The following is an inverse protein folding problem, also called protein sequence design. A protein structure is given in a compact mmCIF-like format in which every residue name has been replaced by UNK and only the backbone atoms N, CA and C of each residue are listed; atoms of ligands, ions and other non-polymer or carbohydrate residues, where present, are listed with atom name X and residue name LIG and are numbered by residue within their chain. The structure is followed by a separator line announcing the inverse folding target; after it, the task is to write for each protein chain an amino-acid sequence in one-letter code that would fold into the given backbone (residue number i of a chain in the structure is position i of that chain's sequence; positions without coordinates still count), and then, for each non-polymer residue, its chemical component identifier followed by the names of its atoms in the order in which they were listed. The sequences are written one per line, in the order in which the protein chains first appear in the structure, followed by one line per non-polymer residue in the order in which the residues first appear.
data_IF_374299687798
#
_entry.id   IF_374299687798
#
_cell.length_a   1.000
_cell.length_b   1.000
_cell.length_c   1.000
_cell.angle_alpha   90.00
_cell.angle_beta   90.00
_cell.angle_gamma   90.00
#
_symmetry.space_group_name_H-M   'P 1'
#
loop_
_entity.id
_entity.type
_entity.pdbx_description
1 polymer ?
#
# COMPACT_ATOMS: atom_id res chain seq x y z
N UNK A 1 -8.69 -4.83 -18.41
CA UNK A 1 -8.82 -5.44 -17.06
C UNK A 1 -10.10 -6.29 -17.32
N UNK A 2 -11.34 -5.96 -18.18
CA UNK A 2 -12.32 -6.19 -18.69
C UNK A 2 -12.50 -7.38 -19.83
N UNK A 3 -11.44 -7.64 -20.71
CA UNK A 3 -10.48 -8.43 -21.73
C UNK A 3 -10.17 -9.92 -20.72
N UNK A 4 -9.10 -9.66 -19.85
CA UNK A 4 -8.75 -10.47 -18.70
C UNK A 4 -9.70 -10.94 -17.99
N UNK A 5 -10.41 -10.67 -17.69
CA UNK A 5 -11.53 -10.75 -16.46
C UNK A 5 -12.58 -12.19 -17.84
N UNK A 6 -12.85 -11.53 -18.78
CA UNK A 6 -13.83 -12.26 -19.95
C UNK A 6 -13.04 -13.62 -20.25
N UNK A 7 -11.80 -13.40 -20.66
CA UNK A 7 -11.19 -14.73 -20.94
C UNK A 7 -10.92 -15.29 -19.61
N UNK A 8 -10.97 -15.32 -18.20
CA UNK A 8 -10.46 -16.04 -17.50
C UNK A 8 -11.79 -16.62 -17.31
N UNK A 9 -12.77 -15.69 -17.36
CA UNK A 9 -14.51 -16.95 -17.03
C UNK A 9 -14.63 -17.36 -18.18
N UNK A 10 -14.24 -17.79 -19.18
CA UNK A 10 -14.20 -19.02 -20.68
C UNK A 10 -13.42 -20.12 -20.52
N UNK A 11 -12.36 -19.58 -19.39
CA UNK A 11 -11.34 -21.02 -19.17
C UNK A 11 -12.32 -22.16 -18.71
N UNK A 12 -11.78 -23.25 -18.84
CA UNK A 12 -12.04 -24.63 -18.37
C UNK A 12 -11.56 -25.07 -16.82
N UNK A 13 -13.07 -25.17 -16.26
CA UNK A 13 -12.75 -24.80 -14.95
C UNK A 13 -12.28 -26.44 -14.24
N UNK A 14 -11.61 -26.94 -14.82
CA UNK A 14 -10.81 -28.25 -14.65
C UNK A 14 -9.18 -28.16 -14.04
N UNK A 15 -8.73 -26.76 -13.92
CA UNK A 15 -7.28 -26.57 -12.95
C UNK A 15 -7.37 -25.51 -12.23
N UNK A 16 -7.30 -25.77 -10.84
CA UNK A 16 -7.29 -24.52 -9.88
C UNK A 16 -6.44 -23.36 -10.51
N UNK A 17 -6.77 -22.30 -9.86
CA UNK A 17 -6.02 -20.84 -10.68
C UNK A 17 -6.36 -20.03 -9.05
N UNK A 18 -4.63 -20.13 -8.83
CA UNK A 18 -4.52 -18.77 -8.23
C UNK A 18 -4.30 -17.34 -8.98
N UNK A 19 -4.77 -16.47 -8.74
CA UNK A 19 -4.73 -15.28 -9.32
C UNK A 19 -4.52 -14.47 -8.48
N UNK A 20 -3.11 -13.55 -8.24
CA UNK A 20 -2.47 -11.97 -7.56
C UNK A 20 -2.89 -10.79 -8.23
N UNK A 21 -3.50 -9.92 -7.95
CA UNK A 21 -3.30 -8.71 -8.11
C UNK A 21 -2.91 -7.88 -6.88
N UNK A 22 -1.63 -7.07 -7.63
CA UNK A 22 -1.33 -6.10 -7.28
C UNK A 22 -2.42 -4.60 -6.85
N UNK A 23 -3.13 -4.14 -6.35
CA UNK A 23 -3.79 -3.33 -5.80
C UNK A 23 -2.91 -1.95 -5.28
N UNK A 24 -3.71 -0.77 -4.50
CA UNK A 24 -2.89 0.41 -3.89
C UNK A 24 -3.74 0.83 -2.49
N UNK A 25 -3.18 0.83 -1.04
CA UNK A 25 -3.81 1.34 0.23
C UNK A 25 -4.38 2.84 -0.59
N UNK A 26 -3.79 3.61 -1.78
CA UNK A 26 -4.49 5.04 -1.96
C UNK A 26 -5.73 4.80 -1.89
N UNK A 27 -7.10 3.28 -2.18
CA UNK A 27 -8.25 3.14 -2.26
C UNK A 27 -9.25 3.40 -0.87
N UNK A 28 -8.21 3.90 0.10
CA UNK A 28 -9.11 4.13 1.64
C UNK A 28 -9.34 5.37 1.43
N UNK A 29 -8.35 6.55 0.39
CA UNK A 29 -8.26 7.91 0.51
C UNK A 29 -8.08 8.56 1.75
N UNK A 30 -8.40 9.62 2.43
CA UNK A 30 -8.37 10.41 3.59
C UNK A 30 -8.96 10.07 4.39
N UNK A 31 -8.40 8.94 5.51
CA UNK A 31 -9.27 8.84 6.71
C UNK A 31 -8.75 9.60 7.89
N UNK A 32 -7.50 10.98 7.84
CA UNK A 32 -7.93 11.60 9.05
C UNK A 32 -6.43 11.14 9.87
N UNK A 33 -5.49 10.21 9.12
CA UNK A 33 -4.77 9.39 10.26
C UNK A 33 -4.81 8.65 10.91
N UNK A 34 -6.32 7.74 10.61
CA UNK A 34 -7.04 6.85 11.63
C UNK A 34 -6.66 5.66 11.81
N UNK A 35 -6.77 4.58 11.98
CA UNK A 35 -6.55 2.94 11.76
C UNK A 35 -7.55 2.53 10.95
N UNK A 36 -6.76 1.96 9.87
CA UNK A 36 -7.39 1.78 8.86
C UNK A 36 -7.19 0.24 8.55
N UNK A 37 -8.08 -0.76 8.53
CA UNK A 37 -7.74 -2.54 7.82
C UNK A 37 -8.70 -2.39 6.79
N UNK A 38 -8.66 -3.58 6.28
CA UNK A 38 -9.12 -4.61 4.96
C UNK A 38 -10.84 -4.25 4.71
N UNK A 39 -11.30 -4.24 6.38
CA UNK A 39 -12.76 -4.08 6.52
C UNK A 39 -13.65 -2.92 6.00
N UNK A 40 -12.62 -1.53 5.92
CA UNK A 40 -12.90 -0.80 5.98
C UNK A 40 -13.73 -0.24 4.50
N UNK A 41 -14.95 0.66 4.74
CA UNK A 41 -15.40 0.83 3.31
C UNK A 41 -14.56 2.02 2.69
N UNK A 42 -14.43 1.31 1.16
CA UNK A 42 -13.52 2.00 -0.06
C UNK A 42 -13.67 3.82 0.34
N UNK A 43 -12.65 4.33 -0.37
CA UNK A 43 -12.92 5.70 -0.74
C UNK A 43 -13.55 5.53 -1.81
N UNK A 44 -14.52 6.19 -2.80
CA UNK A 44 -14.67 6.85 -4.05
C UNK A 44 -15.17 8.28 -4.07
N UNK A 45 -14.68 8.84 -3.45
CA UNK A 45 -14.71 10.48 -3.67
C UNK A 45 -13.35 11.08 -4.67
N UNK A 46 -12.79 10.43 -4.74
CA UNK A 46 -11.40 10.56 -5.60
C UNK A 46 -11.87 9.80 -6.75
N UNK A 47 -11.76 9.88 -7.98
CA UNK A 47 -11.52 9.57 -9.68
C UNK A 47 -10.82 8.08 -9.33
N UNK A 48 -9.56 8.89 -9.68
CA UNK A 48 -8.38 7.25 -9.00
C UNK A 48 -8.90 6.59 -8.40
N UNK A 49 -9.07 6.96 -7.21
CA UNK A 49 -9.73 5.19 -5.85
C UNK A 49 -11.25 5.08 -6.32
N UNK A 50 -11.72 5.80 -7.27
CA UNK A 50 -13.05 4.96 -7.92
C UNK A 50 -12.42 3.64 -8.78
N UNK A 51 -11.46 4.22 -9.92
CA UNK A 51 -10.90 3.16 -10.18
C UNK A 51 -10.40 1.80 -10.06
N UNK A 52 -9.64 1.80 -8.82
CA UNK A 52 -9.35 1.17 -8.00
C UNK A 52 -10.05 0.40 -6.90
N UNK A 53 -10.78 1.27 -7.21
CA UNK A 53 -11.82 -0.01 -6.51
C UNK A 53 -13.35 -0.81 -7.59
N UNK A 54 -13.27 -0.23 -8.69
CA UNK A 54 -13.89 -1.21 -9.46
C UNK A 54 -12.95 -1.80 -10.09
N UNK A 55 -11.78 -1.96 -10.16
CA UNK A 55 -10.75 -3.09 -10.66
C UNK A 55 -10.35 -4.16 -9.32
N UNK A 56 -10.58 -3.70 -8.61
CA UNK A 56 -10.59 -4.94 -7.03
C UNK A 56 -12.02 -5.75 -7.69
N UNK A 57 -13.48 -4.85 -7.25
CA UNK A 57 -14.66 -5.71 -7.48
C UNK A 57 -14.78 -6.27 -9.05
N UNK A 58 -13.99 -6.19 -10.12
CA UNK A 58 -14.16 -7.43 -11.22
C UNK A 58 -13.24 -8.16 -10.71
N UNK A 59 -12.33 -7.74 -10.41
CA UNK A 59 -11.14 -9.23 -9.97
C UNK A 59 -11.75 -10.55 -8.58
N UNK A 60 -12.31 -9.31 -7.99
CA UNK A 60 -13.13 -10.03 -7.00
C UNK A 60 -13.79 -11.20 -7.23
N UNK A 61 -14.84 -10.58 -8.20
CA UNK A 61 -16.14 -11.44 -9.39
C UNK A 61 -15.68 -12.79 -9.70
N UNK A 62 -14.14 -12.33 -10.15
CA UNK A 62 -13.75 -14.00 -10.22
C UNK A 62 -13.41 -15.15 -9.53
N UNK A 63 -14.13 -14.91 -8.43
CA UNK A 63 -13.64 -15.98 -7.01
C UNK A 63 -14.31 -16.95 -7.41
N UNK A 64 -13.95 -18.15 -7.07
CA UNK A 64 -15.07 -19.23 -7.60
C UNK A 64 -13.98 -20.45 -6.48
N UNK A 65 -14.64 -21.73 -6.50
CA UNK A 65 -14.63 -23.48 -6.34
C UNK A 65 -12.94 -23.42 -7.16
N UNK A 66 -12.96 -23.14 -8.48
CA UNK A 66 -12.01 -23.05 -9.28
C UNK A 66 -10.60 -21.75 -8.99
N UNK A 67 -11.28 -20.92 -8.93
CA UNK A 67 -10.28 -19.31 -8.55
C UNK A 67 -10.22 -18.76 -7.05
N UNK A 68 -8.94 -18.55 -7.20
CA UNK A 68 -8.69 -17.94 -5.89
C UNK A 68 -8.23 -16.82 -5.75
N UNK A 69 -8.62 -15.76 -5.43
CA UNK A 69 -8.04 -14.73 -5.69
C UNK A 69 -7.46 -13.69 -4.35
N UNK A 70 -6.33 -13.87 -4.41
CA UNK A 70 -5.79 -12.79 -3.36
C UNK A 70 -5.85 -11.39 -3.78
N UNK A 71 -5.90 -9.91 -3.25
CA UNK A 71 -5.48 -8.68 -3.87
C UNK A 71 -4.75 -8.07 -2.59
N UNK A 72 -3.72 -7.54 -2.94
CA UNK A 72 -2.27 -6.99 -2.28
C UNK A 72 -2.77 -5.37 -2.68
N UNK A 73 -3.21 -4.57 -1.50
CA UNK A 73 -3.54 -3.32 -0.95
C UNK A 73 -1.65 -2.58 -0.75
N UNK A 74 -1.37 -2.00 -1.79
CA UNK A 74 0.19 -1.59 -1.70
C UNK A 74 0.41 -0.66 -0.76
N UNK A 75 1.28 -0.50 -0.14
CA UNK A 75 2.04 0.62 0.03
C UNK A 75 2.69 1.40 -0.91
N UNK A 76 3.32 2.79 -1.04
CA UNK A 76 4.49 3.46 -1.84
C UNK A 76 5.77 2.46 -1.72
N UNK A 77 5.82 1.80 -2.64
CA UNK A 77 6.99 1.11 -3.03
C UNK A 77 7.91 2.00 -3.01
N UNK A 78 8.95 1.12 -2.42
CA UNK A 78 10.60 1.65 -2.10
C UNK A 78 11.38 0.47 -1.96
N UNK A 79 12.97 0.68 -2.48
CA UNK A 79 14.29 0.27 -2.43
C UNK A 79 15.12 0.09 -3.63
N UNK A 80 15.64 -0.44 -4.11
CA UNK A 80 16.39 -0.26 -5.11
C UNK A 80 15.82 0.67 -6.51
N UNK A 81 16.30 2.01 -6.78
CA UNK A 81 16.16 2.81 -7.72
C UNK A 81 15.28 4.02 -7.19
N UNK A 82 14.47 3.52 -6.05
CA UNK A 82 13.88 4.21 -5.25
C UNK A 82 13.55 4.19 -3.74
N UNK A 83 14.70 5.36 -3.41
CA UNK A 83 15.58 5.30 -2.24
C UNK A 83 14.67 6.59 -1.43
N UNK A 84 13.34 6.01 -0.79
CA UNK A 84 12.63 7.29 -0.02
C UNK A 84 13.25 7.89 0.81
N UNK A 85 14.37 6.89 1.99
CA UNK A 85 14.58 7.63 2.72
C UNK A 85 15.45 8.75 2.34
N UNK A 86 16.57 8.74 0.86
CA UNK A 86 17.25 9.28 0.52
C UNK A 86 16.79 10.77 0.30
N UNK A 87 15.73 10.26 -0.75
CA UNK A 87 14.79 11.50 -0.91
C UNK A 87 14.09 12.39 0.38
N UNK A 88 13.66 11.91 1.49
CA UNK A 88 13.19 12.66 2.33
C UNK A 88 14.33 13.47 2.83
N UNK A 89 15.17 12.76 3.20
CA UNK A 89 16.83 13.44 4.02
C UNK A 89 17.30 14.79 2.62
N UNK A 90 16.67 14.75 1.18
CA UNK A 90 16.93 15.75 0.48
C UNK A 90 16.26 17.21 1.13
N UNK A 91 15.76 17.15 2.13
CA UNK A 91 14.62 17.88 2.61
C UNK A 91 15.52 18.91 3.62
N UNK A 92 16.52 18.52 4.22
CA UNK A 92 17.09 18.86 5.45
C UNK A 92 17.52 20.16 5.17
N UNK A 93 16.77 20.86 6.49
CA UNK A 93 17.55 22.17 6.72
C UNK A 93 16.78 23.29 5.41
N UNK A 94 16.04 22.47 4.76
CA UNK A 94 14.95 23.12 3.45
C UNK A 94 13.70 23.80 3.86
N UNK A 95 12.65 24.06 2.80
CA UNK A 95 11.79 24.34 3.38
C UNK A 95 10.51 23.29 2.43
N UNK A 96 9.69 22.77 3.22
CA UNK A 96 9.00 22.16 2.14
C UNK A 96 7.42 22.47 2.27
N UNK A 97 7.32 22.33 1.03
CA UNK A 97 5.34 23.36 0.68
C UNK A 97 4.67 22.11 0.69
N UNK A 98 4.23 21.34 1.62
CA UNK A 98 3.08 20.07 1.84
C UNK A 98 2.60 20.27 2.92
N UNK A 99 1.46 19.38 2.93
CA UNK A 99 0.51 18.82 4.71
C UNK A 99 1.85 17.84 4.95
N UNK A 100 3.06 18.00 5.60
CA UNK A 100 3.30 16.87 6.57
C UNK A 100 2.82 16.59 7.35
N UNK A 101 1.77 16.42 7.28
CA UNK A 101 0.61 15.63 8.64
C UNK A 101 -0.10 14.41 8.35
N UNK A 102 -0.09 14.44 7.15
CA UNK A 102 -1.12 12.60 6.30
C UNK A 102 -0.08 11.94 6.74
N UNK A 103 -0.54 10.72 7.26
CA UNK A 103 0.05 9.28 7.36
C UNK A 103 0.59 8.62 5.84
N UNK A 104 1.51 8.57 5.02
CA UNK A 104 1.60 7.53 4.18
C UNK A 104 1.93 6.65 4.73
N UNK A 105 1.91 5.30 4.01
CA UNK A 105 2.46 3.95 3.94
C UNK A 105 3.36 3.43 3.03
N UNK A 106 4.26 2.32 3.30
CA UNK A 106 5.26 2.18 2.64
C UNK A 106 5.53 0.62 2.89
N UNK A 107 5.93 0.10 1.96
CA UNK A 107 6.44 -1.46 1.55
C UNK A 107 7.64 -1.41 0.38
N UNK A 108 8.59 -2.07 1.18
CA UNK A 108 10.02 -2.53 0.53
C UNK A 108 9.92 -3.62 -0.72
N UNK A 109 10.56 -3.12 -2.06
CA UNK A 109 10.20 -4.00 -2.90
C UNK A 109 10.28 -5.53 -2.91
N UNK A 110 11.34 -6.02 -2.16
CA UNK A 110 11.83 -7.02 -1.88
C UNK A 110 10.49 -8.27 -0.97
N UNK A 111 9.52 -7.13 0.08
CA UNK A 111 8.34 -8.03 1.01
C UNK A 111 7.52 -7.88 -0.33
N UNK A 112 7.09 -7.23 -0.97
CA UNK A 112 6.22 -6.93 -2.34
C UNK A 112 6.50 -8.64 -3.09
N UNK A 113 7.78 -8.89 -3.31
CA UNK A 113 7.88 -9.96 -4.09
C UNK A 113 7.80 -11.52 -3.48
N UNK A 114 7.97 -11.15 -2.20
CA UNK A 114 8.07 -12.38 -1.23
C UNK A 114 6.78 -12.52 -0.99
N UNK A 115 5.97 -11.78 -0.43
CA UNK A 115 4.35 -11.23 -0.42
C UNK A 115 3.72 -12.50 -1.74
N UNK A 116 3.86 -12.34 -2.57
CA UNK A 116 3.40 -12.85 -3.95
C UNK A 116 3.84 -14.23 -3.90
N UNK A 117 5.00 -14.65 -3.72
CA UNK A 117 5.42 -15.65 -3.21
C UNK A 117 4.08 -16.73 -2.53
N UNK A 118 4.71 -16.27 -1.37
CA UNK A 118 3.62 -16.34 -0.09
C UNK A 118 2.56 -16.54 -0.71
N UNK A 119 1.39 -15.67 -1.07
CA UNK A 119 0.16 -16.13 -1.64
C UNK A 119 -0.06 -17.09 -2.38
N UNK A 120 1.10 -17.36 -3.50
CA UNK A 120 1.00 -18.48 -4.56
C UNK A 120 1.18 -19.79 -3.61
N UNK A 121 2.17 -19.70 -2.55
CA UNK A 121 2.41 -21.42 -1.85
C UNK A 121 1.20 -21.45 -0.97
N UNK A 122 0.42 -20.25 -0.49
CA UNK A 122 -0.60 -20.61 0.87
C UNK A 122 -1.74 -20.65 -0.33
N UNK A 123 -1.84 -20.65 -1.27
CA UNK A 123 -3.73 -20.63 -1.93
C UNK A 123 -4.33 -19.33 -1.22
N UNK A 124 -3.78 -17.77 -0.89
CA UNK A 124 -4.25 -16.92 -0.48
C UNK A 124 -5.66 -16.78 -1.15
N UNK A 125 -6.59 -16.28 -0.66
CA UNK A 125 -7.96 -16.05 -1.11
C UNK A 125 -9.00 -15.09 -0.52
N UNK A 126 -7.89 -14.00 -0.60
CA UNK A 126 -8.84 -12.58 0.34
C UNK A 126 -7.66 -11.42 -0.14
N UNK A 127 -8.12 -10.33 0.97
CA UNK A 127 -7.72 -9.00 0.11
C UNK A 127 -6.97 -8.99 1.80
N UNK A 128 -5.72 -8.33 1.25
CA UNK A 128 -4.72 -7.85 2.60
C UNK A 128 -4.12 -6.68 2.55
N UNK A 129 -3.97 -6.11 2.98
CA UNK A 129 -3.07 -4.53 3.18
C UNK A 129 -1.51 -5.38 2.99
N UNK A 130 -0.69 -4.90 2.69
CA UNK A 130 1.07 -5.04 2.33
C UNK A 130 1.68 -3.79 2.44
N UNK A 131 1.76 -3.51 3.52
CA UNK A 131 2.30 -2.39 4.07
C UNK A 131 3.52 -2.89 5.40
N UNK A 132 4.65 -1.84 5.40
CA UNK A 132 5.54 -1.91 6.67
C UNK A 132 4.67 -1.33 7.98
N UNK A 133 5.32 -1.65 8.91
CA UNK A 133 4.92 -1.51 10.34
C UNK A 133 5.17 0.32 10.65
N UNK A 134 5.79 1.36 9.05
CA UNK A 134 6.26 2.97 9.66
C UNK A 134 4.94 3.69 9.55
N UNK A 135 4.54 3.77 10.80
CA UNK A 135 3.10 4.78 10.80
C UNK A 135 3.00 6.26 11.21
N UNK A 136 4.65 6.83 10.62
CA UNK A 136 4.63 7.99 10.86
C UNK A 136 4.36 9.30 10.02
N UNK A 137 4.02 10.22 10.08
CA UNK A 137 3.33 11.21 9.43
C UNK A 137 4.50 11.83 8.62
N UNK A 138 4.55 12.34 7.30
CA UNK A 138 5.44 12.66 6.25
C UNK A 138 6.16 13.52 7.11
N UNK A 139 5.84 14.41 7.86
CA UNK A 139 6.99 15.25 8.81
C UNK A 139 7.64 14.41 9.85
N UNK A 140 6.75 13.35 10.35
CA UNK A 140 7.57 13.04 11.20
C UNK A 140 8.71 11.50 11.36
N UNK A 141 8.67 11.07 10.16
CA UNK A 141 9.30 10.40 9.27
C UNK A 141 10.33 10.99 8.59
N UNK A 142 10.51 12.28 8.26
CA UNK A 142 11.61 13.25 7.81
C UNK A 142 12.16 13.76 8.86
N UNK A 143 11.37 13.96 9.91
CA UNK A 143 12.90 14.59 11.02
C UNK A 143 13.44 13.64 11.36
N UNK A 144 12.71 12.10 11.68
CA UNK A 144 13.64 11.35 12.26
C UNK A 144 14.83 10.42 11.38
N UNK A 145 14.58 10.87 10.03
CA UNK A 145 15.71 10.27 9.42
C UNK A 145 16.30 11.57 9.75
N UNK A 146 16.46 13.28 9.56
CA UNK A 146 17.25 14.16 9.51
C UNK A 146 18.26 13.98 10.84
N UNK A 147 17.55 13.44 12.36
CA UNK A 147 17.73 13.14 13.11
C UNK A 147 18.98 11.82 13.42
N UNK A 148 18.81 11.08 12.93
CA UNK A 148 19.58 9.92 12.65
C UNK A 148 20.68 9.96 11.87
N UNK A 149 20.39 11.32 10.58
CA UNK A 149 21.60 11.53 9.98
C UNK A 149 22.40 12.23 10.62
N UNK A 150 22.24 13.32 11.77
CA UNK A 150 22.89 14.07 12.17
C UNK A 150 22.51 15.51 11.38
N UNK A 151 21.24 15.74 10.46
CA UNK A 151 20.96 16.57 9.94
C UNK A 151 20.02 17.60 10.16
N UNK A 152 19.57 18.99 9.80
CA UNK A 152 18.96 19.82 10.36
C UNK A 152 17.78 19.78 10.07
N UNK A 153 16.59 19.75 10.94
CA UNK A 153 15.72 19.59 10.12
C UNK A 153 14.59 20.52 9.16
N UNK A 154 13.52 19.74 8.42
CA UNK A 154 13.17 20.55 7.42
C UNK A 154 11.64 21.55 8.18
N UNK A 155 11.77 22.58 7.15
CA UNK A 155 10.55 23.57 7.89
C UNK A 155 9.64 23.10 7.04
N UNK A 156 8.27 22.82 7.89
CA UNK A 156 7.21 22.36 6.81
C UNK A 156 6.06 23.64 6.98
N UNK A 157 5.73 23.96 5.71
CA UNK A 157 4.35 25.20 5.48
C UNK A 157 3.39 24.30 4.53
N UNK A 158 2.00 24.13 5.60
CA UNK A 158 0.84 23.62 4.95
C UNK A 158 0.37 24.28 3.82
N UNK A 159 0.31 23.68 2.38
CA UNK A 159 -0.42 24.62 1.44
C UNK A 159 -1.89 23.25 1.34
N UNK A 160 -2.98 23.95 1.84
CA UNK A 160 -4.13 23.18 1.25
C UNK A 160 -4.25 22.89 -0.85
N UNK A 161 -3.93 21.63 -0.86
CA UNK A 161 -4.06 20.67 -2.25
C UNK A 161 -5.30 19.90 -2.33
N UNK A 162 -5.90 20.24 -3.43
CA UNK A 162 -7.55 19.11 -3.95
C UNK A 162 -6.61 18.25 -4.36
N UNK A 163 -5.55 17.23 -4.16
CA UNK A 163 -4.87 16.54 -4.69
C UNK A 163 -5.27 15.16 -3.88
N UNK A 164 -5.33 14.14 -4.45
CA UNK A 164 -5.78 12.75 -4.04
C UNK A 164 -4.25 12.58 -2.96
N UNK A 165 -4.87 12.58 -2.31
CA UNK A 165 -4.15 12.37 -0.28
C UNK A 165 -4.41 10.92 0.21
N UNK A 166 -3.58 10.20 0.74
CA UNK A 166 -3.52 9.01 1.25
C UNK A 166 -2.85 9.30 2.78
N UNK A 167 -4.38 9.21 3.23
CA UNK A 167 -3.99 9.77 5.20
C UNK A 167 -4.47 8.73 6.11
N UNK A 168 -3.95 7.72 6.26
CA UNK A 168 -4.26 6.63 7.32
C UNK A 168 -3.62 5.62 7.70
N UNK A 169 -3.32 5.29 9.10
CA UNK A 169 -2.49 3.90 9.60
C UNK A 169 -3.08 3.00 9.06
N UNK A 170 -2.43 2.26 8.12
CA UNK A 170 -3.06 1.27 7.16
C UNK A 170 -2.11 -0.15 8.17
N UNK A 171 -3.38 -0.55 8.49
CA UNK A 171 -2.80 -2.12 9.15
C UNK A 171 -2.52 -3.19 8.60
N UNK A 172 -1.64 -4.03 8.67
CA UNK A 172 -0.66 -5.00 8.01
C UNK A 172 -0.94 -6.46 8.78
N UNK A 173 -1.80 -6.35 9.78
CA UNK A 173 -2.32 -7.43 10.79
C UNK A 173 -2.90 -8.54 10.31
N UNK A 174 -4.07 -8.84 9.24
CA UNK A 174 -4.11 -9.82 8.88
C UNK A 174 -3.53 -10.41 8.17
N UNK A 175 -2.35 -9.89 7.37
CA UNK A 175 -1.50 -10.75 6.34
C UNK A 175 -0.51 -11.34 7.41
N UNK A 176 -0.34 -10.66 8.62
CA UNK A 176 1.10 -11.10 10.14
C UNK A 176 0.11 -12.24 10.53
N UNK A 177 -1.43 -12.05 10.56
CA UNK A 177 -2.03 -13.39 11.61
C UNK A 177 -2.06 -15.04 10.62
N UNK A 178 -1.55 -14.66 9.40
CA UNK A 178 -1.61 -15.95 8.39
C UNK A 178 -0.43 -15.82 8.29
N UNK A 179 0.58 -15.44 9.21
CA UNK A 179 1.92 -16.48 9.12
C UNK A 179 3.06 -15.33 7.97
N UNK A 180 2.24 -14.51 7.52
CA UNK A 180 3.45 -14.05 6.67
C UNK A 180 4.25 -12.32 7.50
N UNK A 181 5.79 -12.57 7.23
CA UNK A 181 6.79 -12.07 7.99
C UNK A 181 7.77 -10.92 6.88
N UNK A 182 7.97 -9.69 7.65
CA UNK A 182 8.24 -8.40 6.75
C UNK A 182 9.92 -8.19 6.84
N UNK A 183 10.46 -8.58 5.81
CA UNK A 183 12.01 -8.74 6.05
C UNK A 183 12.34 -6.81 5.90
N UNK A 184 11.89 -5.94 5.88
CA UNK A 184 11.78 -4.89 5.88
C UNK A 184 10.81 -3.80 6.98
N UNK A 185 10.23 -4.46 7.51
CA UNK A 185 8.67 -3.96 8.65
C UNK A 185 9.32 -2.22 9.06
N UNK A 186 10.48 -1.39 8.65
CA UNK A 186 10.52 0.14 9.19
C UNK A 186 11.37 0.13 7.76
N UNK A 187 10.91 1.90 7.71
CA UNK A 187 11.66 2.52 6.95
C UNK A 187 13.14 3.14 7.24
N UNK A 188 12.57 3.26 8.56
CA UNK A 188 13.40 3.75 9.88
C UNK A 188 14.24 2.39 10.83
N UNK A 189 15.70 2.29 10.19
CA UNK A 189 16.11 1.26 11.18
C UNK A 189 15.98 1.10 12.66
#
# INVERSE_FOLDING_TARGET
LKLLTDALQKRPRETPLQLVHLSSCGVYGNRHGALTDESVRLDSLHPVNEVLAMAEDMIQSLRSESVNVCIFRLGGIYGPGRDIPAMLLSAAGGVVQRNGQNVPCWIHLEDVVRAVSFAFEHNLNDTYNLVNDTQFTGQELTDRLCEQAGLPLAKWFTIDTTDRVLNARVSNEKLKQIGFTFTRPSIVG
#
